data_IF_821956117058
#
_entry.id   IF_821956117058
#
_cell.length_a   1.000
_cell.length_b   1.000
_cell.length_c   1.000
_cell.angle_alpha   90.00
_cell.angle_beta   90.00
_cell.angle_gamma   90.00
#
_symmetry.space_group_name_H-M   'P 1'
#
loop_
_entity.id
_entity.type
_entity.pdbx_description
1 polymer ?
#
# COMPACT_ATOMS: atom_id res chain seq x y z
N UNK A 1 -13.64 6.97 15.69
CA UNK A 1 -13.21 6.29 14.31
C UNK A 1 -12.33 5.22 14.51
N UNK A 2 -12.28 4.47 13.69
CA UNK A 2 -11.52 3.16 13.79
C UNK A 2 -9.94 3.56 12.72
N UNK A 3 -9.51 2.55 13.47
CA UNK A 3 -8.03 3.56 12.63
C UNK A 3 -8.09 1.68 11.89
N UNK A 4 -7.59 1.69 10.96
CA UNK A 4 -6.94 0.38 10.04
C UNK A 4 -5.95 0.63 9.25
N UNK A 5 -4.90 -0.58 9.10
CA UNK A 5 -3.86 -0.50 8.24
C UNK A 5 -4.00 -0.92 6.68
N UNK A 6 -3.54 -0.18 5.82
CA UNK A 6 -4.07 -0.55 4.37
C UNK A 6 -2.17 -0.91 4.15
N UNK A 7 -2.08 -1.99 3.46
CA UNK A 7 -1.36 -2.81 2.74
C UNK A 7 -0.77 -3.07 1.24
N UNK A 8 -0.51 -1.95 0.63
CA UNK A 8 -0.40 -2.29 -0.74
C UNK A 8 0.54 -3.73 -1.00
N UNK A 9 0.21 -4.27 -2.00
CA UNK A 9 -0.02 -5.90 -2.58
C UNK A 9 0.79 -5.99 -3.78
N UNK A 10 1.88 -5.92 -3.67
CA UNK A 10 2.73 -6.19 -5.58
C UNK A 10 3.40 -7.21 -5.39
N UNK A 11 2.71 -8.34 -6.70
CA UNK A 11 3.44 -9.41 -7.20
C UNK A 11 4.54 -9.37 -7.92
N UNK A 12 5.14 -10.43 -7.81
CA UNK A 12 6.39 -10.36 -9.02
C UNK A 12 6.07 -10.02 -10.13
N UNK A 13 5.59 -10.81 -10.38
CA UNK A 13 4.85 -11.19 -11.58
C UNK A 13 4.51 -9.43 -12.25
N UNK A 14 4.07 -9.25 -11.58
CA UNK A 14 3.24 -7.32 -12.31
C UNK A 14 3.99 -6.69 -12.05
N UNK A 15 5.05 -6.38 -10.92
CA UNK A 15 6.54 -5.70 -11.27
C UNK A 15 7.25 -6.38 -12.21
N UNK A 16 7.28 -7.67 -13.06
CA UNK A 16 8.13 -7.85 -13.85
C UNK A 16 7.64 -7.00 -15.24
N UNK A 17 6.30 -7.37 -15.37
CA UNK A 17 5.60 -6.68 -16.92
C UNK A 17 6.18 -5.40 -16.89
N UNK A 18 5.99 -4.62 -15.47
CA UNK A 18 6.58 -3.20 -15.73
C UNK A 18 7.85 -3.09 -16.13
N UNK A 19 8.93 -3.52 -15.95
CA UNK A 19 10.35 -3.71 -15.96
C UNK A 19 10.17 -3.81 -17.65
N UNK A 20 9.43 -4.47 -18.33
CA UNK A 20 9.76 -4.74 -20.12
C UNK A 20 8.81 -3.55 -20.49
N UNK A 21 7.98 -2.65 -19.78
CA UNK A 21 7.75 -1.49 -20.77
C UNK A 21 8.84 -0.75 -21.16
N UNK A 22 8.31 0.10 -22.20
CA UNK A 22 9.40 1.11 -22.80
C UNK A 22 9.35 1.65 -22.06
N UNK A 23 10.73 2.18 -21.85
CA UNK A 23 11.19 3.11 -20.54
C UNK A 23 10.36 4.67 -20.41
N UNK A 24 10.24 5.41 -21.57
CA UNK A 24 9.23 6.34 -21.59
C UNK A 24 8.26 6.58 -21.19
N UNK A 25 7.49 4.90 -21.67
CA UNK A 25 5.71 5.00 -20.91
C UNK A 25 5.48 4.51 -19.76
N UNK A 26 7.07 3.99 -18.87
CA UNK A 26 7.44 3.59 -17.91
C UNK A 26 7.30 5.18 -16.70
N UNK A 27 8.48 5.55 -17.44
CA UNK A 27 8.13 7.07 -16.61
C UNK A 27 6.87 8.20 -17.08
N UNK A 28 6.33 7.85 -17.91
CA UNK A 28 5.31 9.03 -17.80
C UNK A 28 4.37 8.63 -17.14
N UNK A 29 3.87 6.90 -17.24
CA UNK A 29 2.99 6.49 -16.45
C UNK A 29 3.35 6.64 -14.60
N UNK A 30 4.53 6.49 -14.31
CA UNK A 30 4.90 6.91 -13.15
C UNK A 30 4.76 8.39 -12.51
N UNK A 31 5.11 8.92 -13.30
CA UNK A 31 4.00 10.81 -13.11
C UNK A 31 3.46 10.69 -12.96
N UNK A 32 2.02 10.49 -13.82
CA UNK A 32 0.57 10.42 -13.83
C UNK A 32 0.27 9.72 -12.51
N UNK A 33 1.22 8.21 -12.25
CA UNK A 33 0.61 7.97 -10.95
C UNK A 33 1.06 8.70 -9.72
N UNK A 34 2.01 8.95 -9.74
CA UNK A 34 2.17 9.84 -8.63
C UNK A 34 2.07 11.07 -8.80
N UNK A 35 1.25 11.66 -9.51
CA UNK A 35 0.41 12.78 -9.39
C UNK A 35 -1.19 12.40 -8.69
N UNK A 36 -1.68 11.25 -9.60
CA UNK A 36 -2.85 10.79 -9.08
C UNK A 36 -2.75 10.37 -7.29
N UNK A 37 -1.51 9.72 -7.10
CA UNK A 37 -1.65 9.18 -6.03
C UNK A 37 -1.59 10.80 -4.82
N UNK A 38 -0.96 11.57 -4.72
CA UNK A 38 -0.69 13.13 -4.53
C UNK A 38 -1.81 13.85 -4.55
N UNK A 39 -3.12 13.44 -5.55
CA UNK A 39 -4.94 14.26 -5.44
C UNK A 39 -5.26 13.08 -4.76
N UNK A 40 -4.78 11.72 -4.46
CA UNK A 40 -5.47 10.50 -3.80
C UNK A 40 -5.57 10.81 -2.04
N UNK A 41 -4.40 11.77 -1.43
CA UNK A 41 -3.96 11.83 -0.93
C UNK A 41 -4.67 13.03 0.00
N UNK A 42 -4.94 14.19 -1.17
CA UNK A 42 -5.19 15.73 -0.69
C UNK A 42 -6.89 15.34 -0.40
N UNK A 43 -7.63 14.22 -1.45
CA UNK A 43 -9.19 14.20 -1.27
C UNK A 43 -9.17 13.39 -0.21
N UNK A 44 -8.39 12.41 0.35
CA UNK A 44 -8.82 11.83 1.48
C UNK A 44 -7.85 12.23 2.90
N UNK A 45 -7.58 13.35 2.81
CA UNK A 45 -6.51 14.15 3.67
C UNK A 45 -7.37 13.75 5.40
N UNK A 46 -8.74 14.17 5.94
CA UNK A 46 -9.13 13.80 6.96
C UNK A 46 -8.98 12.95 7.19
N UNK A 47 -9.36 11.60 6.62
CA UNK A 47 -9.20 10.07 6.62
C UNK A 47 -7.90 9.25 6.89
N UNK A 48 -6.98 10.06 6.87
CA UNK A 48 -5.43 9.32 6.64
C UNK A 48 -5.02 10.24 7.92
N UNK A 49 -4.60 8.79 8.82
CA UNK A 49 -4.10 9.31 10.24
C UNK A 49 -2.36 8.96 9.93
N UNK A 50 -2.08 8.51 8.91
CA UNK A 50 -0.12 8.04 8.47
C UNK A 50 -0.48 8.22 7.20
N UNK A 51 0.34 8.62 6.49
CA UNK A 51 0.68 8.28 4.75
C UNK A 51 1.78 7.18 4.80
N UNK A 52 2.24 6.72 5.86
CA UNK A 52 3.05 5.77 5.16
C UNK A 52 4.56 6.04 4.80
N UNK A 53 5.22 4.82 3.85
CA UNK A 53 5.74 4.67 3.44
C UNK A 53 5.97 3.54 2.71
N UNK A 54 6.63 3.59 0.99
CA UNK A 54 6.91 1.81 0.54
C UNK A 54 7.97 1.53 1.83
N UNK A 55 7.78 0.24 1.06
CA UNK A 55 8.84 -1.01 2.05
C UNK A 55 9.45 -1.44 1.70
N UNK A 56 10.98 -1.36 2.05
CA UNK A 56 11.99 -2.48 1.17
C UNK A 56 11.90 -3.22 1.90
N UNK A 57 13.04 -4.02 2.57
CA UNK A 57 14.23 -5.38 2.21
C UNK A 57 13.65 -5.73 3.61
N UNK A 58 12.95 -6.74 3.55
CA UNK A 58 13.03 -7.44 4.66
C UNK A 58 13.64 -8.52 5.48
N UNK A 59 13.28 -8.55 6.69
CA UNK A 59 14.39 -9.77 7.69
C UNK A 59 12.95 -10.24 8.38
N UNK A 60 13.44 -11.81 8.43
CA UNK A 60 12.59 -12.70 9.59
C UNK A 60 13.21 -12.86 10.67
N UNK A 61 12.43 -12.74 12.04
CA UNK A 61 13.42 -12.98 12.66
C UNK A 61 12.28 -14.35 13.45
N UNK A 62 12.60 -15.27 13.77
CA UNK A 62 12.37 -16.50 14.92
C UNK A 62 12.54 -17.51 15.41
N UNK A 63 12.48 -18.09 16.29
CA UNK A 63 13.03 -19.04 17.05
C UNK A 63 14.30 -19.53 16.43
N UNK A 64 14.20 -19.78 15.22
CA UNK A 64 15.32 -20.46 14.65
C UNK A 64 16.57 -19.10 14.02
N UNK A 65 16.09 -17.69 14.47
CA UNK A 65 17.19 -16.73 14.07
C UNK A 65 17.13 -15.49 13.20
N UNK A 66 17.30 -15.03 12.55
CA UNK A 66 17.09 -13.80 11.71
C UNK A 66 17.53 -14.71 10.30
N UNK A 67 16.56 -13.92 9.35
CA UNK A 67 17.10 -14.57 7.75
C UNK A 67 16.38 -13.53 6.93
N UNK A 68 17.21 -13.58 5.70
CA UNK A 68 16.66 -12.65 4.84
C UNK A 68 15.26 -13.11 4.25
N UNK A 69 14.48 -12.54 3.41
CA UNK A 69 12.94 -13.22 3.15
C UNK A 69 12.70 -12.18 2.23
N UNK A 70 11.47 -12.35 1.83
CA UNK A 70 10.48 -11.63 0.87
C UNK A 70 9.21 -11.68 0.78
N UNK A 71 8.19 -10.71 0.58
CA UNK A 71 6.77 -10.59 0.59
C UNK A 71 6.72 -9.68 -0.41
N UNK A 72 5.22 -9.78 -0.51
CA UNK A 72 4.69 -8.93 -1.36
C UNK A 72 4.24 -7.46 -0.63
N UNK A 73 4.67 -7.41 0.37
CA UNK A 73 4.13 -5.75 1.36
C UNK A 73 5.10 -4.72 0.77
N UNK A 74 4.29 -3.77 -0.24
CA UNK A 74 5.20 -2.50 -0.92
C UNK A 74 5.00 -1.25 -0.34
N UNK A 75 4.10 -1.07 0.82
CA UNK A 75 3.83 -0.25 1.27
C UNK A 75 2.52 -0.11 2.25
N UNK A 76 2.85 0.93 2.86
CA UNK A 76 1.12 0.95 4.07
C UNK A 76 0.81 2.45 3.82
N UNK A 77 -0.55 2.63 4.57
CA UNK A 77 -1.10 3.73 4.70
C UNK A 77 -2.44 3.66 5.96
N UNK A 78 -1.81 4.28 7.00
CA UNK A 78 -3.09 4.01 8.05
C UNK A 78 -3.58 5.01 7.93
N UNK A 79 -5.43 4.87 8.07
CA UNK A 79 -6.68 5.61 7.79
C UNK A 79 -7.36 5.73 8.61
N UNK A 80 -8.32 5.88 8.98
CA UNK A 80 -9.60 5.88 9.92
C UNK A 80 -10.97 6.11 8.88
N UNK A 81 -11.99 5.60 9.55
CA UNK A 81 -13.25 5.61 9.10
C UNK A 81 -14.04 4.73 10.03
N UNK A 82 -15.24 5.12 10.05
CA UNK A 82 -16.86 4.76 10.87
C UNK A 82 -16.64 3.00 11.06
N UNK A 83 -16.21 2.64 9.72
CA UNK A 83 -16.54 1.33 9.05
C UNK A 83 -15.17 0.65 8.94
N UNK A 84 -15.03 -0.55 9.18
CA UNK A 84 -14.06 -1.89 7.66
C UNK A 84 -14.82 -1.38 6.58
N UNK A 85 -15.83 -1.18 5.85
CA UNK A 85 -16.18 -1.32 4.58
C UNK A 85 -15.74 0.35 4.31
N UNK A 86 -16.06 1.06 4.79
CA UNK A 86 -15.87 2.94 4.57
C UNK A 86 -14.48 2.69 4.45
N UNK A 87 -13.75 2.50 5.21
CA UNK A 87 -12.12 2.01 4.81
C UNK A 87 -11.75 2.13 3.67
N UNK A 88 -12.32 0.77 3.24
CA UNK A 88 -12.00 -0.03 1.69
C UNK A 88 -12.07 0.46 0.85
N UNK A 89 -13.14 1.15 0.95
CA UNK A 89 -14.13 2.09 0.07
C UNK A 89 -12.67 2.96 -0.38
N UNK A 90 -12.42 4.04 0.57
CA UNK A 90 -11.40 4.80 0.29
C UNK A 90 -10.20 4.31 -0.47
N UNK A 91 -9.82 3.34 -0.69
CA UNK A 91 -8.93 2.94 -1.59
C UNK A 91 -9.87 2.13 -2.99
N UNK A 92 -10.36 2.57 -3.70
CA UNK A 92 -11.26 1.80 -4.69
C UNK A 92 -10.55 2.65 -5.75
N UNK A 93 -10.28 2.17 -7.07
CA UNK A 93 -9.11 2.63 -7.86
C UNK A 93 -7.89 3.25 -7.57
N UNK A 94 -7.54 2.79 -6.20
CA UNK A 94 -6.25 3.88 -6.46
C UNK A 94 -5.33 3.32 -7.57
N UNK A 95 -4.81 4.56 -7.21
CA UNK A 95 -3.17 4.36 -8.35
C UNK A 95 -2.23 3.07 -7.99
N UNK A 96 -2.17 2.74 -6.79
CA UNK A 96 -1.66 1.35 -6.69
C UNK A 96 -1.27 0.44 -7.46
N UNK A 97 -2.42 0.20 -8.02
CA UNK A 97 -3.49 -1.40 -8.86
C UNK A 97 -4.06 -0.58 -10.17
N UNK A 98 -4.39 0.73 -10.40
CA UNK A 98 -4.59 1.30 -11.25
C UNK A 98 -3.65 1.72 -12.12
N UNK A 99 -2.67 2.48 -11.90
CA UNK A 99 -1.50 2.77 -12.43
C UNK A 99 -0.68 2.49 -12.76
N UNK A 100 0.12 2.10 -11.40
CA UNK A 100 1.15 1.48 -10.75
C UNK A 100 1.07 -0.58 -11.01
N UNK A 101 2.35 -1.26 -11.03
CA UNK A 101 2.31 -2.41 -10.94
C UNK A 101 2.08 -3.03 -9.45
N UNK A 102 0.60 -2.59 -9.35
CA UNK A 102 0.16 -3.21 -7.54
C UNK A 102 -0.78 -3.98 -8.37
N UNK A 103 -1.16 -5.26 -7.20
CA UNK A 103 -2.08 -6.06 -7.01
C UNK A 103 -3.86 -5.17 -6.68
N UNK A 104 -2.81 -4.72 -5.01
CA UNK A 104 -4.47 -5.01 -4.44
C UNK A 104 -4.27 -4.21 -3.32
N UNK A 105 -4.63 -3.40 -2.62
CA UNK A 105 -4.59 -3.03 -1.51
C UNK A 105 -5.63 -3.86 -0.21
N UNK A 106 -4.55 -4.54 0.95
CA UNK A 106 -5.43 -5.38 1.69
C UNK A 106 -5.58 -4.19 2.81
N UNK A 107 -6.37 -4.23 4.01
CA UNK A 107 -6.63 -3.52 5.09
C UNK A 107 -7.20 -4.17 6.13
N UNK A 108 -6.55 -4.40 7.06
CA UNK A 108 -7.13 -4.72 8.62
C UNK A 108 -7.54 -3.75 9.62
N UNK A 109 -8.16 -3.90 10.81
CA UNK A 109 -8.55 -2.81 11.71
C UNK A 109 -7.66 -2.81 12.48
N UNK A 110 -6.86 -1.75 13.35
CA UNK A 110 -6.22 -1.68 14.06
C UNK A 110 -6.82 -2.26 15.48
N UNK A 111 -7.00 -3.07 16.27
CA UNK A 111 -7.80 -3.10 17.32
C UNK A 111 -6.82 -2.82 18.68
N UNK A 112 -7.64 -2.77 19.58
CA UNK A 112 -6.48 -2.31 21.20
C UNK A 112 -5.94 -3.18 21.32
N UNK A 113 -4.94 -2.92 21.66
CA UNK A 113 -3.85 -3.76 22.51
C UNK A 113 -5.04 -4.16 23.94
N UNK A 114 -4.56 -5.45 24.47
CA UNK A 114 -5.24 -6.25 25.19
C UNK A 114 -4.59 -5.89 26.54
N UNK A 115 -5.26 -5.61 27.77
CA UNK A 115 -4.84 -5.11 28.78
C UNK A 115 -4.24 -6.55 29.40
N UNK A 116 -2.93 -6.14 30.17
CA UNK A 116 -2.00 -7.02 30.57
C UNK A 116 -1.85 -6.98 31.49
#
# INVERSE_FOLDING_TARGET
MKKFLAIYIGSASALAKWKTMDEEKRKQQEKGGKEAWGRWVMANEKSIVDNGSPLGKTKRISAQGISDTKNEMTGYTIVQAESHEKAAKLFENHPHFMIFPGDSVEIMECLPMPEM
#
